data_IF_872073710431
#
_entry.id   IF_872073710431
#
_cell.length_a   1.000
_cell.length_b   1.000
_cell.length_c   1.000
_cell.angle_alpha   90.00
_cell.angle_beta   90.00
_cell.angle_gamma   90.00
#
_symmetry.space_group_name_H-M   'P 1'
#
loop_
_entity.id
_entity.type
_entity.pdbx_description
1 polymer ?
#
# COMPACT_ATOMS: atom_id res chain seq x y z
N UNK A 1 -27.04 19.11 50.22
CA UNK A 1 -26.08 19.53 48.92
C UNK A 1 -24.93 19.29 49.03
N UNK A 2 -24.56 18.45 48.50
CA UNK A 2 -23.33 17.43 48.09
C UNK A 2 -23.72 16.40 47.27
N UNK A 3 -23.86 16.80 45.75
CA UNK A 3 -23.31 15.86 44.61
C UNK A 3 -22.38 15.73 44.08
N UNK A 4 -21.65 14.67 44.19
CA UNK A 4 -20.48 14.50 43.52
C UNK A 4 -20.27 14.70 42.09
N UNK A 5 -19.42 15.62 41.40
CA UNK A 5 -19.44 15.13 40.22
C UNK A 5 -17.88 14.77 39.70
N UNK A 6 -19.38 13.23 39.29
CA UNK A 6 -18.35 12.66 38.50
C UNK A 6 -18.43 12.85 36.87
N UNK A 7 -16.98 13.42 36.23
CA UNK A 7 -16.60 13.64 35.25
C UNK A 7 -16.13 12.23 34.32
N UNK A 8 -17.04 11.69 33.88
CA UNK A 8 -17.03 10.74 32.97
C UNK A 8 -16.14 11.25 32.08
N UNK A 9 -15.01 10.37 31.53
CA UNK A 9 -14.25 10.40 30.74
C UNK A 9 -14.86 9.41 29.35
N UNK A 10 -15.80 10.20 28.61
CA UNK A 10 -16.22 9.95 27.48
C UNK A 10 -15.18 9.19 26.69
N UNK A 11 -14.50 8.32 26.59
CA UNK A 11 -13.62 7.79 25.37
C UNK A 11 -14.05 7.69 24.01
N UNK A 12 -14.21 9.12 23.66
CA UNK A 12 -14.84 9.95 22.25
C UNK A 12 -14.01 9.24 21.46
N UNK A 13 -14.24 8.46 20.05
CA UNK A 13 -12.95 7.66 19.29
C UNK A 13 -13.16 8.86 18.24
N UNK A 14 -11.58 8.99 18.38
CA UNK A 14 -11.14 10.43 17.21
C UNK A 14 -11.81 10.04 15.90
N UNK A 15 -12.64 11.31 15.73
CA UNK A 15 -13.28 11.12 14.08
C UNK A 15 -12.56 12.26 12.70
N UNK A 16 -12.63 11.67 11.88
CA UNK A 16 -11.57 12.36 10.81
C UNK A 16 -12.51 12.83 10.08
N UNK A 17 -11.88 13.94 9.03
CA UNK A 17 -12.81 15.06 8.36
C UNK A 17 -13.78 14.42 7.69
N UNK A 18 -13.64 13.18 7.55
CA UNK A 18 -14.27 12.54 6.19
C UNK A 18 -15.64 11.79 7.24
N UNK A 19 -15.99 12.29 8.38
CA UNK A 19 -16.98 11.67 9.16
C UNK A 19 -17.01 10.42 9.37
N UNK A 20 -16.05 9.27 9.46
CA UNK A 20 -15.63 8.21 9.64
C UNK A 20 -14.70 8.27 11.53
N UNK A 21 -14.79 7.05 12.41
CA UNK A 21 -13.41 6.98 13.09
C UNK A 21 -12.59 6.61 12.36
N UNK A 22 -11.36 7.44 13.26
CA UNK A 22 -9.90 7.16 13.14
C UNK A 22 -9.69 5.65 13.37
N UNK A 23 -9.20 4.81 12.15
CA UNK A 23 -8.53 3.97 12.67
C UNK A 23 -6.75 4.37 13.20
N UNK A 24 -6.77 2.98 14.14
CA UNK A 24 -5.57 3.14 14.66
C UNK A 24 -4.15 2.67 13.20
N UNK A 25 -3.41 3.52 13.58
CA UNK A 25 -1.60 3.61 13.06
C UNK A 25 -1.30 2.30 12.83
N UNK A 26 -1.15 2.15 11.48
CA UNK A 26 -0.38 0.81 10.58
C UNK A 26 0.85 1.22 10.10
N UNK A 27 1.56 0.39 10.04
CA UNK A 27 2.92 0.93 9.57
C UNK A 27 3.41 -0.76 8.40
N UNK A 28 3.90 -0.51 7.20
CA UNK A 28 4.55 -0.96 6.40
C UNK A 28 5.59 -0.46 6.04
N UNK A 29 6.70 -1.35 5.67
CA UNK A 29 7.68 -1.93 4.76
C UNK A 29 7.93 -2.28 3.75
N UNK A 30 7.69 -1.71 2.85
CA UNK A 30 7.33 -2.33 1.25
C UNK A 30 8.70 -1.58 0.25
N UNK A 31 9.18 -3.08 -0.34
CA UNK A 31 10.02 -2.56 -1.40
C UNK A 31 11.07 -3.47 -2.03
N UNK A 32 11.40 -3.13 -2.86
CA UNK A 32 12.56 -3.97 -4.12
C UNK A 32 13.11 -4.77 -3.08
N UNK A 33 13.54 -5.97 -3.11
CA UNK A 33 14.68 -6.32 -2.31
C UNK A 33 15.74 -6.54 -3.26
N UNK A 34 16.61 -5.45 -2.82
CA UNK A 34 17.34 -4.69 -4.19
C UNK A 34 18.75 -5.66 -4.27
N UNK A 35 19.15 -5.47 -5.67
CA UNK A 35 20.40 -6.81 -6.16
C UNK A 35 21.55 -6.38 -5.16
N UNK A 36 21.92 -5.27 -4.48
CA UNK A 36 23.20 -4.82 -4.53
C UNK A 36 23.69 -5.64 -2.68
N UNK A 37 23.05 -6.10 -1.91
CA UNK A 37 23.73 -6.60 -0.79
C UNK A 37 22.90 -7.86 -0.49
N UNK A 38 23.53 -9.10 -0.76
CA UNK A 38 23.59 -10.55 0.50
C UNK A 38 22.48 -11.22 -0.36
N UNK A 39 21.87 -10.88 -1.54
CA UNK A 39 20.92 -11.86 -2.06
C UNK A 39 19.56 -12.26 -1.34
N UNK A 40 18.90 -13.05 -2.04
CA UNK A 40 17.22 -13.43 -1.31
C UNK A 40 17.40 -13.56 0.25
N UNK A 41 18.79 -13.92 0.94
CA UNK A 41 18.64 -14.19 2.44
C UNK A 41 19.00 -12.90 3.05
N UNK A 42 19.34 -11.70 2.58
CA UNK A 42 18.88 -10.69 3.06
C UNK A 42 17.93 -10.07 2.89
N UNK A 43 17.16 -10.59 2.32
CA UNK A 43 15.59 -10.37 2.53
C UNK A 43 14.91 -10.32 3.11
N UNK A 44 14.71 -11.77 3.65
CA UNK A 44 14.53 -12.15 4.94
C UNK A 44 14.52 -11.37 6.32
N UNK A 45 15.76 -11.16 6.26
CA UNK A 45 16.81 -10.51 7.37
C UNK A 45 16.02 -9.31 7.65
N UNK A 46 15.44 -8.45 6.37
CA UNK A 46 15.20 -7.12 6.30
C UNK A 46 13.32 -7.30 6.77
N UNK A 47 12.61 -8.71 6.80
CA UNK A 47 11.58 -8.63 7.11
C UNK A 47 11.71 -8.97 8.80
N UNK A 48 12.84 -9.73 9.25
CA UNK A 48 13.04 -9.74 10.32
C UNK A 48 13.03 -8.24 11.21
N UNK A 49 13.80 -7.50 10.54
CA UNK A 49 14.11 -6.24 11.19
C UNK A 49 13.04 -5.49 11.40
N UNK A 50 12.05 -5.39 10.44
CA UNK A 50 10.63 -4.70 10.58
C UNK A 50 10.10 -5.19 11.60
N UNK A 51 9.75 -6.49 11.73
CA UNK A 51 9.44 -7.00 12.86
C UNK A 51 9.73 -6.46 13.97
N UNK A 52 11.04 -6.71 14.52
CA UNK A 52 11.32 -6.12 15.80
C UNK A 52 11.94 -4.62 15.62
N UNK A 53 11.53 -3.76 14.45
CA UNK A 53 10.91 -2.43 14.93
C UNK A 53 10.08 -1.77 14.74
N UNK A 54 9.21 -3.02 14.53
CA UNK A 54 7.19 -2.78 15.32
C UNK A 54 6.84 -2.93 14.33
N UNK A 55 7.22 -2.89 13.11
CA UNK A 55 6.32 -2.92 11.98
C UNK A 55 5.05 -3.80 11.77
N UNK A 56 3.78 -3.59 11.12
CA UNK A 56 3.22 -4.17 11.23
C UNK A 56 2.95 -5.24 10.23
N UNK A 57 3.61 -5.21 9.16
CA UNK A 57 3.78 -5.67 7.47
C UNK A 57 5.30 -5.52 6.87
N UNK A 58 5.65 -6.42 6.04
CA UNK A 58 6.32 -6.23 5.09
C UNK A 58 6.01 -6.91 3.62
N UNK A 59 6.35 -6.18 3.13
CA UNK A 59 5.79 -6.36 1.49
C UNK A 59 6.44 -6.31 0.55
N UNK A 60 5.94 -7.26 -0.65
CA UNK A 60 6.96 -7.38 -1.92
C UNK A 60 6.29 -6.86 -3.20
N UNK A 61 7.21 -6.08 -3.96
CA UNK A 61 6.44 -5.09 -5.36
C UNK A 61 6.64 -6.87 -6.42
N UNK A 62 6.63 -6.62 -7.50
CA UNK A 62 6.36 -7.89 -8.27
C UNK A 62 6.83 -7.35 -9.72
N UNK A 63 7.93 -7.18 -9.53
CA UNK A 63 9.14 -7.01 -10.88
C UNK A 63 9.84 -7.56 -11.70
N UNK A 64 10.37 -8.24 -12.56
CA UNK A 64 10.80 -9.30 -13.27
C UNK A 64 12.18 -8.69 -13.28
N UNK A 65 12.37 -7.32 -12.75
CA UNK A 65 13.97 -7.01 -12.82
C UNK A 65 14.98 -7.81 -11.72
N UNK A 66 15.77 -7.29 -11.18
CA UNK A 66 16.53 -7.49 -10.40
C UNK A 66 16.16 -7.69 -8.82
N UNK A 67 15.33 -8.49 -8.33
CA UNK A 67 14.48 -8.88 -7.51
C UNK A 67 14.24 -10.42 -7.34
N UNK A 68 13.99 -10.86 -6.14
CA UNK A 68 13.64 -11.85 -5.51
C UNK A 68 11.90 -11.96 -6.13
N UNK A 69 11.49 -13.11 -6.37
CA UNK A 69 9.91 -14.03 -6.98
C UNK A 69 9.39 -13.62 -6.12
N UNK A 70 8.26 -13.11 -5.69
CA UNK A 70 7.30 -12.62 -5.08
C UNK A 70 6.48 -13.76 -3.96
N UNK A 71 5.98 -14.74 -4.87
CA UNK A 71 5.56 -16.24 -3.52
C UNK A 71 6.61 -16.84 -3.41
N UNK A 72 7.41 -17.06 -3.94
CA UNK A 72 8.71 -17.97 -3.49
C UNK A 72 9.06 -17.10 -1.86
N UNK A 73 9.04 -15.60 -2.24
CA UNK A 73 9.72 -14.66 -0.91
C UNK A 73 9.14 -14.89 0.13
N UNK A 74 7.20 -15.00 -0.32
CA UNK A 74 6.21 -14.99 0.75
C UNK A 74 6.21 -16.35 1.57
N UNK A 75 6.95 -17.50 0.91
CA UNK A 75 6.72 -18.38 1.62
C UNK A 75 8.17 -19.04 2.26
N UNK A 76 9.10 -18.27 2.04
CA UNK A 76 9.87 -18.24 3.05
C UNK A 76 9.77 -17.00 4.25
N UNK A 77 8.98 -16.03 3.78
CA UNK A 77 8.99 -15.04 5.31
C UNK A 77 7.82 -15.52 6.33
N UNK A 78 6.71 -16.49 5.45
CA UNK A 78 5.66 -17.25 6.29
C UNK A 78 6.38 -18.02 7.30
N UNK A 79 7.98 -18.48 7.24
CA UNK A 79 8.49 -19.58 8.05
C UNK A 79 9.28 -18.42 8.91
N UNK A 80 10.05 -17.63 8.52
CA UNK A 80 10.73 -16.93 8.95
C UNK A 80 10.81 -15.92 10.26
N UNK A 81 9.39 -15.77 10.41
CA UNK A 81 8.79 -14.43 10.95
C UNK A 81 7.23 -14.97 11.22
N UNK A 82 7.32 -14.18 12.42
CA UNK A 82 5.73 -14.80 13.39
C UNK A 82 5.43 -13.95 13.79
N UNK A 83 5.16 -12.78 13.87
CA UNK A 83 4.12 -11.52 14.00
C UNK A 83 4.15 -10.81 12.63
N UNK A 84 4.80 -10.24 11.80
CA UNK A 84 4.45 -9.08 11.29
C UNK A 84 3.41 -9.97 9.78
N UNK A 85 2.76 -9.01 9.74
CA UNK A 85 2.20 -9.44 8.09
C UNK A 85 2.64 -9.51 6.99
N UNK A 86 3.02 -10.43 6.06
CA UNK A 86 3.49 -10.42 4.68
C UNK A 86 2.76 -10.33 3.51
N UNK A 87 3.02 -9.24 2.98
CA UNK A 87 2.38 -9.45 1.16
C UNK A 87 2.71 -8.83 0.55
N UNK A 88 1.92 -8.60 -0.57
CA UNK A 88 2.39 -7.96 -2.28
C UNK A 88 1.86 -6.56 -2.40
N UNK A 89 2.77 -5.92 -2.97
CA UNK A 89 2.70 -4.31 -3.16
C UNK A 89 2.78 -3.57 -4.52
N UNK A 90 2.94 -4.21 -5.78
CA UNK A 90 1.50 -5.26 -5.56
C UNK A 90 2.00 -5.92 -6.99
N UNK A 91 1.37 -7.36 -6.90
CA UNK A 91 1.32 -8.53 -7.96
C UNK A 91 0.76 -7.51 -9.16
N UNK A 92 1.26 -7.85 -10.18
CA UNK A 92 1.27 -8.32 -11.43
C UNK A 92 0.59 -9.08 -11.92
N UNK A 93 -0.86 -8.38 -12.09
CA UNK A 93 -2.35 -9.23 -12.43
C UNK A 93 -1.74 -10.33 -14.38
N UNK A 94 -1.00 -9.39 -14.77
CA UNK A 94 -0.82 -10.21 -16.18
C UNK A 94 0.35 -11.04 -15.81
N UNK A 95 0.88 -11.11 -14.65
CA UNK A 95 2.25 -12.22 -15.23
C UNK A 95 1.33 -13.63 -14.66
N UNK A 96 0.47 -14.13 -14.35
CA UNK A 96 -0.13 -15.45 -13.55
C UNK A 96 -1.71 -15.08 -13.74
N UNK A 97 -2.30 -16.25 -13.79
CA UNK A 97 -3.71 -16.58 -13.77
C UNK A 97 -4.35 -16.58 -12.38
N UNK A 98 -5.61 -15.95 -12.50
CA UNK A 98 -6.08 -16.13 -11.28
C UNK A 98 -6.25 -16.68 -9.90
N UNK A 99 -6.77 -18.36 -11.15
CA UNK A 99 -7.24 -20.05 -10.40
C UNK A 99 -5.60 -19.75 -9.66
N UNK A 100 -4.56 -19.84 -10.39
CA UNK A 100 -2.97 -20.10 -9.74
C UNK A 100 -2.69 -19.25 -8.76
N UNK A 101 -2.88 -18.39 -9.08
CA UNK A 101 -2.22 -16.90 -7.57
C UNK A 101 -3.40 -17.78 -6.41
N UNK A 102 -4.49 -18.12 -6.40
CA UNK A 102 -5.58 -18.22 -5.20
C UNK A 102 -5.04 -19.56 -4.59
N UNK A 103 -4.75 -20.39 -5.36
CA UNK A 103 -3.81 -21.75 -4.76
C UNK A 103 -2.77 -20.77 -4.10
N UNK A 104 -1.97 -20.50 -4.31
CA UNK A 104 -0.55 -20.04 -4.20
C UNK A 104 -0.51 -19.26 -2.61
N UNK A 105 -1.45 -17.75 -2.64
CA UNK A 105 -2.07 -17.06 -1.95
C UNK A 105 -2.76 -17.87 -0.68
N UNK A 106 -3.49 -19.23 -0.99
CA UNK A 106 -4.25 -19.61 0.18
C UNK A 106 -3.14 -20.64 0.78
N UNK A 107 -2.55 -21.04 0.19
CA UNK A 107 -1.05 -21.86 1.10
C UNK A 107 -0.18 -21.15 1.69
N UNK A 108 0.04 -20.08 1.13
CA UNK A 108 1.02 -19.01 2.02
C UNK A 108 -0.04 -18.53 3.33
N UNK A 109 -1.10 -17.89 3.27
CA UNK A 109 -2.21 -17.69 4.42
C UNK A 109 -2.13 -19.11 5.26
N UNK A 110 -2.21 -20.24 4.85
CA UNK A 110 -1.77 -21.10 6.04
C UNK A 110 -0.67 -21.19 6.63
N UNK A 111 0.89 -21.72 5.89
CA UNK A 111 1.95 -21.48 5.89
C UNK A 111 1.95 -19.98 7.57
N UNK A 112 1.79 -18.88 6.74
CA UNK A 112 1.85 -17.46 7.54
C UNK A 112 1.16 -17.66 8.83
N UNK A 113 0.36 -18.51 9.10
CA UNK A 113 -0.76 -18.76 10.07
C UNK A 113 -2.02 -17.37 10.35
N UNK A 114 -2.41 -16.57 8.99
CA UNK A 114 -3.39 -15.90 8.44
C UNK A 114 -2.89 -14.88 8.43
N UNK A 115 -1.75 -14.80 8.23
CA UNK A 115 -0.57 -13.34 8.47
C UNK A 115 -0.56 -12.31 7.04
N UNK A 116 -1.43 -13.19 5.70
CA UNK A 116 -0.89 -12.36 4.28
C UNK A 116 -1.97 -11.60 3.99
N UNK A 117 -1.16 -10.59 3.15
CA UNK A 117 -2.14 -9.37 2.76
C UNK A 117 -1.80 -9.36 1.21
N UNK A 118 -2.92 -9.74 0.00
CA UNK A 118 -2.68 -10.04 -1.25
C UNK A 118 -2.96 -9.12 -1.81
N UNK A 119 -1.83 -8.39 -2.13
CA UNK A 119 -1.77 -7.42 -3.10
C UNK A 119 -1.88 -7.81 -4.71
N UNK A 120 -2.67 -6.93 -5.36
CA UNK A 120 -3.00 -7.08 -6.85
C UNK A 120 -3.31 -6.08 -7.98
N UNK A 121 -2.43 -5.69 -8.85
CA UNK A 121 -2.74 -4.21 -9.38
C UNK A 121 -2.62 -4.56 -11.57
N UNK A 122 -2.76 -3.89 -11.97
CA UNK A 122 -3.13 -3.57 -13.27
C UNK A 122 -1.30 -4.36 -14.59
N UNK A 123 -0.49 -3.99 -13.60
CA UNK A 123 0.83 -4.20 -14.15
C UNK A 123 0.96 -2.83 -14.48
N UNK A 124 1.84 -2.03 -14.88
CA UNK A 124 2.68 -1.08 -15.61
C UNK A 124 3.92 -0.97 -16.37
N UNK A 125 4.77 -1.28 -15.78
CA UNK A 125 6.35 -1.61 -16.61
C UNK A 125 6.14 -2.24 -17.65
N UNK A 126 6.08 -1.47 -19.12
CA UNK A 126 5.87 -2.36 -20.31
C UNK A 126 6.94 -2.89 -20.61
N UNK A 127 8.12 -2.61 -20.59
CA UNK A 127 9.56 -2.90 -20.97
C UNK A 127 9.29 -4.71 -20.33
N UNK A 128 8.75 -4.84 -18.70
CA UNK A 128 8.98 -6.13 -18.48
C UNK A 128 7.99 -6.86 -19.21
N UNK A 129 6.96 -6.61 -19.49
CA UNK A 129 6.13 -7.40 -20.08
C UNK A 129 6.90 -7.78 -22.17
N UNK A 130 7.33 -6.72 -21.70
CA UNK A 130 8.25 -7.45 -23.50
C UNK A 130 9.04 -8.12 -23.09
N UNK A 131 10.16 -7.91 -22.67
CA UNK A 131 10.94 -8.61 -21.87
C UNK A 131 11.02 -10.22 -22.20
N UNK A 132 9.83 -10.26 -21.34
CA UNK A 132 9.06 -11.60 -20.80
C UNK A 132 8.66 -12.36 -21.86
N UNK A 133 8.53 -11.51 -23.31
CA UNK A 133 7.22 -12.21 -24.36
C UNK A 133 6.11 -12.10 -24.06
N UNK A 134 5.21 -11.05 -22.53
CA UNK A 134 4.14 -11.32 -22.04
C UNK A 134 3.50 -10.31 -22.81
N UNK A 135 1.62 -10.29 -22.90
CA UNK A 135 0.90 -9.38 -23.89
C UNK A 135 1.36 -7.88 -23.03
N UNK A 136 1.17 -6.94 -23.28
CA UNK A 136 0.83 -5.51 -22.60
C UNK A 136 -0.29 -4.56 -23.71
N UNK A 137 -1.11 -5.53 -23.09
CA UNK A 137 -2.84 -4.66 -23.65
C UNK A 137 -2.79 -3.35 -23.13
N UNK A 138 -3.58 -2.45 -23.44
CA UNK A 138 -4.40 -1.00 -23.81
C UNK A 138 -4.52 -1.47 -21.90
N UNK A 139 -4.77 -0.10 -21.30
CA UNK A 139 -4.85 0.18 -19.64
C UNK A 139 -6.30 0.03 -19.77
N UNK A 140 -7.38 0.06 -20.55
CA UNK A 140 -8.71 -0.76 -20.46
C UNK A 140 -8.73 -1.84 -20.03
N UNK A 141 -8.34 -2.72 -20.98
CA UNK A 141 -8.20 -4.12 -21.22
C UNK A 141 -7.33 -4.71 -19.93
N UNK A 142 -6.80 -4.12 -18.97
CA UNK A 142 -5.75 -4.47 -17.86
C UNK A 142 -6.40 -4.22 -16.59
N UNK A 143 -7.22 -3.46 -16.86
CA UNK A 143 -8.65 -3.05 -15.82
C UNK A 143 -9.28 -4.19 -15.99
N UNK A 144 -10.08 -4.14 -16.81
CA UNK A 144 -11.17 -5.48 -16.95
C UNK A 144 -10.65 -6.90 -16.94
N UNK A 145 -9.37 -7.22 -16.97
CA UNK A 145 -8.71 -8.79 -16.44
C UNK A 145 -8.89 -8.29 -15.30
N UNK A 146 -8.17 -7.26 -14.42
CA UNK A 146 -8.28 -7.18 -12.90
C UNK A 146 -9.12 -7.30 -12.33
N UNK A 147 -10.71 -6.80 -13.09
CA UNK A 147 -11.70 -6.54 -12.56
C UNK A 147 -12.27 -7.87 -11.72
N UNK A 148 -11.99 -9.19 -13.59
CA UNK A 148 -12.34 -9.96 -13.83
C UNK A 148 -11.73 -10.62 -12.47
N UNK A 149 -9.99 -10.94 -12.46
CA UNK A 149 -9.38 -11.66 -11.56
C UNK A 149 -9.85 -11.20 -10.18
N UNK A 150 -9.98 -10.04 -9.11
CA UNK A 150 -10.74 -9.73 -8.15
C UNK A 150 -11.31 -10.43 -7.71
N UNK A 151 -12.47 -10.77 -8.76
CA UNK A 151 -13.70 -11.36 -8.26
C UNK A 151 -13.66 -12.56 -8.35
N UNK A 152 -13.07 -13.47 -9.49
CA UNK A 152 -12.35 -14.91 -9.27
C UNK A 152 -11.46 -15.25 -7.96
N UNK A 153 -10.69 -14.59 -7.26
CA UNK A 153 -9.98 -14.59 -6.01
C UNK A 153 -10.65 -14.33 -4.73
N UNK A 154 -12.12 -13.25 -5.03
CA UNK A 154 -12.27 -13.05 -3.55
C UNK A 154 -13.49 -14.25 -3.23
N UNK A 155 -14.11 -14.93 -4.47
CA UNK A 155 -14.63 -16.47 -4.30
C UNK A 155 -13.52 -17.46 -4.09
N UNK A 156 -12.67 -17.64 -4.74
CA UNK A 156 -11.52 -18.91 -4.52
C UNK A 156 -10.91 -18.43 -2.89
N UNK A 157 -11.01 -17.42 -2.35
CA UNK A 157 -9.89 -17.38 -1.13
C UNK A 157 -10.94 -17.48 0.01
N UNK A 158 -12.12 -17.46 -0.39
CA UNK A 158 -13.38 -18.01 0.54
C UNK A 158 -13.48 -19.25 0.97
N UNK A 159 -12.81 -20.15 -0.24
CA UNK A 159 -13.08 -21.44 0.13
C UNK A 159 -14.28 -21.99 -0.52
N UNK A 160 -14.64 -21.03 -1.66
CA UNK A 160 -16.17 -21.43 -2.52
C UNK A 160 -15.41 -22.37 -3.93
N UNK A 161 -16.30 -22.59 -4.45
CA UNK A 161 -16.18 -23.10 -5.66
C UNK A 161 -16.63 -21.97 -7.22
N UNK A 162 -15.91 -21.86 -7.54
CA UNK A 162 -15.82 -20.86 -8.78
C UNK A 162 -16.16 -21.23 -10.24
N UNK A 163 -17.38 -20.41 -10.69
CA UNK A 163 -17.65 -20.93 -11.96
C UNK A 163 -17.92 -19.19 -12.41
N UNK A 164 -16.95 -19.18 -13.28
CA UNK A 164 -16.77 -17.70 -13.63
C UNK A 164 -16.88 -17.60 -15.40
N UNK A 165 -17.78 -17.05 -16.07
CA UNK A 165 -17.35 -16.62 -17.64
C UNK A 165 -17.86 -15.03 -18.05
N UNK A 166 -16.05 -14.82 -17.70
CA UNK A 166 -15.71 -13.51 -18.05
C UNK A 166 -15.35 -13.25 -19.80
N UNK A 167 -15.09 -11.84 -19.87
CA UNK A 167 -14.41 -11.49 -21.60
C UNK A 167 -12.71 -11.93 -21.42
N UNK A 168 -12.35 -12.01 -20.33
CA UNK A 168 -10.54 -12.67 -20.25
C UNK A 168 -10.30 -14.13 -19.30
N UNK A 169 -11.39 -14.45 -18.61
CA UNK A 169 -11.09 -15.37 -18.16
C UNK A 169 -12.32 -16.39 -18.07
N UNK A 170 -11.84 -17.80 -17.80
CA UNK A 170 -13.07 -18.64 -17.70
C UNK A 170 -13.06 -20.11 -16.73
N UNK A 171 -13.62 -19.68 -15.79
CA UNK A 171 -13.18 -20.56 -14.42
C UNK A 171 -14.48 -21.83 -14.92
N UNK A 172 -14.28 -23.09 -14.77
CA UNK A 172 -15.61 -23.94 -14.65
C UNK A 172 -15.53 -25.05 -13.35
N UNK A 173 -15.91 -24.54 -12.55
CA UNK A 173 -16.15 -25.31 -11.23
C UNK A 173 -14.94 -25.44 -10.28
N UNK A 174 -14.01 -24.77 -10.00
CA UNK A 174 -12.90 -24.90 -9.09
C UNK A 174 -13.30 -24.63 -7.63
N UNK A 175 -12.92 -25.37 -6.57
CA UNK A 175 -12.81 -24.99 -5.65
C UNK A 175 -11.23 -24.62 -5.26
N UNK A 176 -11.30 -23.33 -4.02
CA UNK A 176 -10.36 -23.07 -3.49
C UNK A 176 -10.15 -23.45 -2.28
N UNK A 177 -8.82 -24.13 -2.40
CA UNK A 177 -8.39 -24.84 -1.53
C UNK A 177 -6.43 -25.15 -1.53
N UNK A 178 -5.42 -24.93 -0.58
CA UNK A 178 -6.44 -24.87 1.06
C UNK A 178 -7.23 -23.63 1.31
N UNK A 179 -8.15 -23.74 2.72
CA UNK A 179 -8.94 -22.61 2.78
C UNK A 179 -7.91 -22.36 4.18
N UNK A 180 -8.21 -20.62 3.28
CA UNK A 180 -6.92 -19.68 4.57
C UNK A 180 -7.95 -19.82 5.67
N UNK A 181 -7.07 -19.17 6.57
CA UNK A 181 -7.16 -18.85 8.05
C UNK A 181 -7.83 -17.78 8.37
N UNK A 182 -7.58 -16.41 7.62
CA UNK A 182 -8.12 -15.42 8.02
C UNK A 182 -10.02 -15.35 7.24
N UNK A 183 -10.88 -14.95 8.00
CA UNK A 183 -12.05 -14.89 7.75
C UNK A 183 -12.39 -13.38 7.16
N UNK A 184 -13.27 -13.03 6.40
CA UNK A 184 -13.72 -14.16 5.34
C UNK A 184 -12.84 -14.56 4.37
N UNK A 185 -11.82 -14.19 3.97
CA UNK A 185 -10.44 -14.70 3.47
C UNK A 185 -9.42 -13.56 3.31
N UNK A 186 -8.21 -13.92 3.08
CA UNK A 186 -6.79 -12.48 3.25
C UNK A 186 -7.41 -11.89 2.72
N UNK A 187 -6.94 -10.24 3.19
CA UNK A 187 -7.18 -8.90 2.82
C UNK A 187 -6.43 -8.85 1.52
N UNK A 188 -7.37 -8.09 0.56
CA UNK A 188 -7.14 -8.10 -0.84
C UNK A 188 -7.08 -6.46 -0.70
N UNK A 189 -5.46 -6.37 -1.37
CA UNK A 189 -4.78 -4.41 -1.49
C UNK A 189 -4.87 -4.91 -3.10
N UNK A 190 -5.36 -3.75 -3.50
CA UNK A 190 -5.57 -2.51 -4.94
C UNK A 190 -5.15 -1.48 -4.79
N UNK A 191 -4.95 -0.53 -5.91
CA UNK A 191 -4.67 1.03 -5.61
C UNK A 191 -4.25 1.71 -6.70
N UNK A 192 -3.80 2.92 -6.26
CA UNK A 192 -3.62 3.28 -8.33
C UNK A 192 -3.88 5.34 -7.84
N UNK A 193 -3.17 5.77 -8.96
CA UNK A 193 -3.09 7.44 -8.51
C UNK A 193 -4.49 7.67 -9.68
N UNK A 194 -4.86 6.67 -10.24
CA UNK A 194 -6.19 7.64 -11.49
C UNK A 194 -7.80 6.90 -11.24
N UNK A 195 -8.29 7.72 -11.56
CA UNK A 195 -9.67 7.70 -11.03
C UNK A 195 -10.64 6.21 -11.49
N UNK A 196 -10.25 5.73 -12.69
CA UNK A 196 -10.56 4.06 -12.57
C UNK A 196 -10.58 3.21 -11.79
N UNK A 197 -8.82 3.34 -11.94
CA UNK A 197 -8.19 2.45 -10.72
C UNK A 197 -8.79 2.19 -9.29
N UNK A 198 -8.97 3.88 -8.82
CA UNK A 198 -9.49 4.02 -7.19
C UNK A 198 -10.87 3.62 -7.56
N UNK A 199 -11.74 3.71 -8.66
CA UNK A 199 -13.14 2.99 -8.54
C UNK A 199 -13.15 1.38 -8.45
N UNK A 200 -12.29 1.07 -9.08
CA UNK A 200 -12.02 -0.52 -9.23
C UNK A 200 -11.92 -1.03 -7.87
N UNK A 201 -10.90 -0.17 -7.11
CA UNK A 201 -10.38 -0.61 -5.68
C UNK A 201 -11.40 -0.16 -4.90
N UNK A 202 -12.43 0.67 -4.70
CA UNK A 202 -13.43 0.38 -4.02
C UNK A 202 -13.87 -0.23 -4.11
N UNK A 203 -14.55 -0.82 -5.17
CA UNK A 203 -15.64 -2.49 -5.87
C UNK A 203 -14.74 -3.14 -4.91
N UNK A 204 -13.38 -3.84 -4.62
CA UNK A 204 -12.90 -5.26 -4.16
C UNK A 204 -12.09 -5.19 -3.44
N UNK A 205 -11.24 -3.98 -3.08
CA UNK A 205 -10.23 -4.04 -1.73
C UNK A 205 -11.03 -3.98 -0.71
N UNK A 206 -10.38 -4.69 0.30
CA UNK A 206 -9.98 -4.19 1.91
C UNK A 206 -9.18 -3.44 2.15
N UNK A 207 -7.91 -3.34 0.84
CA UNK A 207 -6.96 -2.15 1.52
C UNK A 207 -6.62 -1.43 0.16
N UNK A 208 -7.04 0.07 -0.22
CA UNK A 208 -6.81 0.85 -1.02
C UNK A 208 -5.11 1.54 -1.06
N UNK A 209 -4.00 1.34 -1.92
CA UNK A 209 -3.22 1.89 -1.72
C UNK A 209 -3.46 3.13 -2.67
N UNK A 210 -3.13 4.31 -1.93
CA UNK A 210 -3.44 5.45 -2.68
C UNK A 210 -1.82 6.40 -3.18
N UNK A 211 -1.88 5.96 -4.08
CA UNK A 211 -0.19 6.53 -4.73
C UNK A 211 -0.25 7.53 -5.74
N UNK A 212 0.69 8.53 -5.83
CA UNK A 212 0.84 9.65 -6.69
C UNK A 212 0.41 9.10 -8.22
N UNK A 213 -0.38 9.90 -9.07
CA UNK A 213 -0.67 9.71 -10.51
C UNK A 213 0.54 9.32 -11.21
N UNK A 214 0.28 8.53 -12.34
CA UNK A 214 0.97 8.60 -13.60
C UNK A 214 1.37 9.25 -14.32
N UNK A 215 2.09 9.46 -15.64
CA UNK A 215 2.30 9.90 -16.81
C UNK A 215 1.88 8.55 -17.39
N UNK A 216 1.19 8.85 -18.64
CA UNK A 216 1.21 7.84 -19.75
C UNK A 216 2.96 6.74 -20.13
N UNK A 217 3.46 7.56 -19.92
CA UNK A 217 4.64 7.14 -20.07
C UNK A 217 5.26 6.44 -18.63
N UNK A 218 4.51 6.30 -17.33
CA UNK A 218 5.04 5.89 -16.60
C UNK A 218 5.76 6.81 -15.56
N UNK A 219 5.58 8.61 -15.71
CA UNK A 219 6.68 9.06 -15.06
C UNK A 219 5.48 9.43 -14.05
N UNK A 220 6.57 9.88 -12.34
CA UNK A 220 5.26 10.40 -11.39
C UNK A 220 5.26 12.11 -11.44
N UNK A 221 3.67 12.16 -11.75
CA UNK A 221 3.37 13.81 -11.71
C UNK A 221 3.70 14.08 -10.00
N UNK A 222 4.43 15.32 -10.55
CA UNK A 222 4.46 16.27 -9.28
C UNK A 222 3.70 16.84 -8.32
N UNK A 223 2.62 17.01 -9.16
CA UNK A 223 1.64 17.71 -8.25
C UNK A 223 1.01 16.30 -7.73
N UNK A 224 0.95 14.57 -8.01
CA UNK A 224 0.28 13.93 -7.48
C UNK A 224 0.68 13.57 -5.69
N UNK A 225 1.91 14.30 -5.27
CA UNK A 225 2.39 14.29 -4.16
C UNK A 225 1.89 15.07 -2.87
N UNK A 226 1.13 15.88 -3.54
CA UNK A 226 0.24 17.06 -2.44
C UNK A 226 -0.58 16.39 -1.70
N UNK A 227 -1.00 16.98 -1.20
CA UNK A 227 -1.96 16.71 0.53
C UNK A 227 -3.42 17.26 -0.57
N UNK A 228 -3.35 18.23 -1.15
CA UNK A 228 -4.68 18.45 -1.93
C UNK A 228 -5.36 17.22 -2.92
N UNK A 229 -4.30 17.29 -3.89
CA UNK A 229 -4.50 15.89 -4.59
C UNK A 229 -4.42 14.56 -3.96
N UNK A 230 -3.97 14.33 -2.65
CA UNK A 230 -4.51 13.01 -2.07
C UNK A 230 -6.21 13.02 -1.78
N UNK A 231 -6.58 14.29 -0.98
CA UNK A 231 -7.59 14.22 -0.35
C UNK A 231 -8.54 14.03 -2.02
N UNK A 232 -8.40 14.98 -2.90
CA UNK A 232 -9.24 14.54 -3.95
C UNK A 232 -9.15 13.04 -4.06
N UNK A 233 -8.22 12.19 -4.28
CA UNK A 233 -8.38 10.65 -4.49
C UNK A 233 -9.07 10.12 -3.39
N UNK A 234 -8.71 10.76 -2.32
CA UNK A 234 -9.68 9.90 -0.95
C UNK A 234 -11.26 10.05 -1.26
N UNK A 235 -11.77 11.18 -1.50
CA UNK A 235 -12.71 12.27 -1.76
C UNK A 235 -13.68 10.53 -2.30
N UNK A 236 -12.53 10.81 -4.04
CA UNK A 236 -13.14 9.32 -4.76
C UNK A 236 -13.13 7.88 -4.58
N UNK A 237 -12.32 8.10 -3.78
CA UNK A 237 -12.70 6.33 -2.86
C UNK A 237 -14.05 6.65 -2.14
N UNK A 238 -14.45 7.29 -1.86
CA UNK A 238 -15.47 7.53 -0.27
C UNK A 238 -16.24 7.27 -1.19
N UNK A 239 -16.65 8.56 -1.85
CA UNK A 239 -17.95 8.48 -3.59
C UNK A 239 -18.24 6.80 -3.98
N UNK A 240 -17.21 5.88 -4.20
CA UNK A 240 -17.14 4.89 -5.07
C UNK A 240 -17.36 3.53 -4.34
N UNK A 241 -16.62 4.02 -2.86
CA UNK A 241 -17.07 2.51 -1.83
C UNK A 241 -18.59 2.87 -1.10
N UNK A 242 -19.17 4.34 -1.24
CA UNK A 242 -20.46 4.11 -0.54
C UNK A 242 -19.94 3.63 1.02
N UNK A 243 -21.22 3.14 1.58
CA UNK A 243 -21.65 2.48 2.81
C UNK A 243 -20.38 1.62 2.94
N UNK A 244 -19.57 1.09 2.31
CA UNK A 244 -18.67 0.18 2.50
C UNK A 244 -17.09 0.95 2.94
N UNK A 245 -17.18 2.73 2.91
CA UNK A 245 -16.01 3.36 3.08
C UNK A 245 -15.42 3.13 4.41
N UNK A 246 -16.29 2.65 5.39
CA UNK A 246 -15.62 3.01 6.96
C UNK A 246 -14.98 0.94 6.72
N UNK A 247 -15.43 0.53 6.11
CA UNK A 247 -14.69 -0.55 6.16
C UNK A 247 -13.48 -0.70 4.95
N UNK A 248 -13.11 -0.18 4.76
CA UNK A 248 -11.53 0.14 3.82
C UNK A 248 -10.89 0.62 4.90
N UNK A 249 -9.73 -0.35 4.53
CA UNK A 249 -8.43 0.71 5.05
C UNK A 249 -7.64 1.36 4.44
N UNK A 250 -7.06 2.72 4.07
CA UNK A 250 -6.27 3.20 3.16
C UNK A 250 -4.96 3.57 3.62
N UNK A 251 -4.04 2.95 2.52
CA UNK A 251 -2.85 3.38 2.76
C UNK A 251 -1.36 3.71 1.84
N UNK A 252 -0.66 4.24 2.06
CA UNK A 252 0.10 5.33 1.44
C UNK A 252 1.72 4.57 1.61
N UNK A 253 2.55 5.19 0.49
CA UNK A 253 3.80 4.98 0.96
C UNK A 253 4.71 6.24 0.84
N UNK A 254 5.37 6.78 2.17
CA UNK A 254 6.47 7.74 2.43
C UNK A 254 7.45 7.07 0.92
N UNK A 255 8.03 8.28 0.05
CA UNK A 255 8.96 7.90 -0.82
C UNK A 255 9.78 8.47 -0.25
N UNK A 256 10.09 9.36 0.46
CA UNK A 256 11.54 10.06 1.17
C UNK A 256 11.40 10.58 2.45
N UNK A 257 12.10 10.11 3.29
CA UNK A 257 11.95 9.99 5.08
C UNK A 257 13.44 11.33 4.87
N UNK A 258 13.39 12.10 5.14
CA UNK A 258 14.59 13.03 5.69
C UNK A 258 14.42 13.05 7.28
N UNK A 259 15.40 12.88 7.97
CA UNK A 259 15.28 13.47 9.99
C UNK A 259 16.61 14.43 9.39
N UNK A 260 16.04 15.73 10.04
CA UNK A 260 16.43 17.02 10.16
C UNK A 260 16.05 17.84 11.46
N UNK A 261 17.48 18.93 11.74
CA UNK A 261 16.23 19.56 12.75
C UNK A 261 16.00 20.94 11.91
N UNK A 262 16.35 21.27 10.68
CA UNK A 262 16.52 21.86 9.70
C UNK A 262 15.30 21.73 8.80
N UNK A 263 14.56 21.53 8.46
CA UNK A 263 13.11 21.23 7.67
C UNK A 263 12.59 22.02 6.54
N UNK A 264 13.14 23.31 6.77
CA UNK A 264 12.54 24.38 5.58
C UNK A 264 13.74 24.48 4.67
N UNK A 265 15.15 24.28 5.08
CA UNK A 265 16.30 24.40 4.37
C UNK A 265 16.17 23.22 3.62
N UNK A 266 16.41 22.44 4.49
CA UNK A 266 15.78 20.55 3.80
C UNK A 266 15.11 20.67 2.58
N UNK A 267 13.42 21.04 2.70
CA UNK A 267 12.46 21.49 1.54
C UNK A 267 13.07 22.16 0.47
N UNK A 268 13.52 23.08 0.95
CA UNK A 268 14.57 24.12 -0.18
C UNK A 268 15.33 23.42 -0.96
N UNK A 269 16.15 22.79 -0.42
CA UNK A 269 17.05 21.86 -1.30
C UNK A 269 16.79 20.69 -2.10
N UNK A 270 15.15 20.19 -1.79
CA UNK A 270 14.84 19.74 -2.16
C UNK A 270 14.10 20.05 -3.65
N UNK A 271 13.58 21.16 -3.65
CA UNK A 271 12.65 21.98 -4.49
C UNK A 271 13.92 22.38 -5.42
N UNK A 272 15.00 22.94 -5.36
CA UNK A 272 16.27 23.00 -6.17
C UNK A 272 16.77 21.78 -6.58
N UNK A 273 16.52 20.74 -6.05
CA UNK A 273 16.99 19.77 -6.86
C UNK A 273 16.24 19.37 -8.15
N UNK A 274 14.50 19.28 -7.54
CA UNK A 274 13.65 19.85 -9.06
C UNK A 274 13.73 20.09 -9.56
N UNK A 275 13.92 21.41 -9.58
CA UNK A 275 14.72 22.52 -10.79
C UNK A 275 15.55 22.46 -11.46
N UNK A 276 16.39 21.38 -10.98
CA UNK A 276 17.65 20.94 -11.34
C UNK A 276 17.74 19.77 -12.42
N UNK A 277 16.17 18.96 -12.72
CA UNK A 277 16.07 17.86 -13.11
C UNK A 277 17.23 16.87 -12.88
N UNK A 278 17.22 16.38 -11.23
CA UNK A 278 17.85 15.34 -10.48
C UNK A 278 16.74 14.37 -10.39
N UNK A 279 15.56 14.89 -10.99
CA UNK A 279 14.69 13.50 -10.70
C UNK A 279 13.77 12.73 -12.06
N UNK A 280 14.75 12.20 -13.04
CA UNK A 280 14.13 12.18 -14.12
C UNK A 280 12.92 11.00 -14.50
N UNK A 281 12.71 10.40 -13.14
CA UNK A 281 11.20 9.30 -13.45
C UNK A 281 9.98 10.61 -12.85
N UNK A 282 10.24 11.99 -12.43
CA UNK A 282 8.94 12.68 -12.34
C UNK A 282 9.00 13.55 -13.15
N UNK A 283 7.54 13.75 -13.47
CA UNK A 283 7.11 15.05 -14.48
C UNK A 283 6.59 16.62 -14.00
N UNK A 284 7.59 17.65 -13.96
CA UNK A 284 7.62 18.65 -13.05
C UNK A 284 5.88 19.24 -14.08
N UNK A 285 4.82 19.15 -13.73
CA UNK A 285 3.29 19.53 -13.91
C UNK A 285 2.59 20.71 -13.19
N UNK A 286 3.52 21.12 -11.84
CA UNK A 286 3.10 22.41 -11.27
C UNK A 286 4.27 22.87 -11.01
N UNK A 287 4.62 23.84 -9.66
CA UNK A 287 5.55 24.20 -9.24
C UNK A 287 5.01 24.33 -7.68
N UNK A 288 6.03 23.65 -7.07
CA UNK A 288 5.82 23.37 -5.45
C UNK A 288 6.65 24.47 -4.55
N UNK A 289 5.49 24.66 -3.54
CA UNK A 289 6.29 25.63 -2.15
C UNK A 289 7.08 24.84 -1.36
N UNK A 290 7.94 25.72 -0.48
CA UNK A 290 8.47 24.46 0.70
C UNK A 290 7.13 23.90 1.53
N UNK A 291 6.13 24.76 1.83
CA UNK A 291 5.00 24.58 2.47
C UNK A 291 4.25 22.89 1.60
N UNK A 292 3.89 23.24 0.36
CA UNK A 292 3.70 21.76 -0.37
C UNK A 292 4.66 20.43 -0.12
N UNK A 293 5.47 20.85 -0.20
CA UNK A 293 6.70 19.61 0.16
C UNK A 293 6.22 19.50 1.81
N UNK A 294 6.52 20.26 2.63
CA UNK A 294 6.18 19.84 4.06
C UNK A 294 4.94 19.16 4.50
N UNK A 295 4.48 19.54 3.89
CA UNK A 295 2.38 19.03 3.79
C UNK A 295 2.34 17.84 3.19
N UNK A 296 3.60 17.53 2.22
CA UNK A 296 3.16 16.15 1.27
C UNK A 296 3.08 15.22 2.64
N UNK A 297 2.20 14.07 2.01
CA UNK A 297 1.72 12.82 2.32
C UNK A 297 2.98 11.67 2.22
N UNK A 298 3.83 12.19 0.79
CA UNK A 298 4.78 11.41 0.17
C UNK A 298 6.06 11.83 0.88
N UNK A 299 6.53 12.68 1.29
CA UNK A 299 7.92 13.41 1.61
C UNK A 299 7.52 13.76 3.04
N UNK A 300 8.63 13.02 4.23
CA UNK A 300 8.41 13.09 5.33
C UNK A 300 10.09 14.02 5.56
N UNK A 301 9.94 15.11 6.44
CA UNK A 301 11.29 16.12 6.40
C UNK A 301 10.92 16.68 7.57
N UNK A 302 11.89 16.40 8.56
CA UNK A 302 11.92 16.98 10.00
C UNK A 302 12.57 16.17 11.28
N UNK A 303 12.13 16.59 11.97
CA UNK A 303 12.59 16.19 13.78
C UNK A 303 11.33 14.42 13.56
N UNK A 304 11.85 13.58 14.50
CA UNK A 304 10.22 12.93 14.53
C UNK A 304 9.42 13.48 14.81
N UNK A 305 8.76 13.70 16.04
CA UNK A 305 7.74 14.98 16.47
C UNK A 305 7.05 15.55 15.08
N UNK A 306 7.87 16.21 14.43
CA UNK A 306 7.51 17.19 13.11
C UNK A 306 6.90 15.89 12.33
N UNK A 307 7.19 14.69 11.67
CA UNK A 307 7.06 13.44 11.21
C UNK A 307 5.55 13.17 11.51
N UNK A 308 5.72 12.60 12.76
CA UNK A 308 4.61 12.22 13.77
C UNK A 308 3.74 13.23 13.48
N UNK A 309 3.70 14.33 13.92
CA UNK A 309 2.49 15.68 13.48
C UNK A 309 2.13 15.49 12.04
N UNK A 310 3.40 15.24 11.01
CA UNK A 310 2.61 15.58 9.66
C UNK A 310 1.46 14.49 9.20
N UNK A 311 2.17 13.35 9.97
CA UNK A 311 1.25 11.82 9.36
C UNK A 311 0.08 11.82 10.17
N UNK A 312 -0.11 12.52 11.60
CA UNK A 312 -1.73 12.88 12.23
C UNK A 312 -2.92 13.60 11.15
N UNK A 313 -1.72 14.88 10.79
CA UNK A 313 -2.61 16.03 10.12
C UNK A 313 -3.00 15.11 8.56
N UNK A 314 -2.20 14.11 8.37
CA UNK A 314 -3.09 13.68 6.51
C UNK A 314 -3.76 12.34 7.23
N UNK A 315 -3.97 11.84 8.20
CA UNK A 315 -4.94 10.84 9.13
C UNK A 315 -6.48 11.77 9.60
N UNK A 316 -5.94 12.77 9.83
CA UNK A 316 -7.17 13.65 10.17
C UNK A 316 -7.88 14.36 9.27
N UNK A 317 -7.17 14.25 7.94
CA UNK A 317 -7.95 14.67 6.63
C UNK A 317 -8.45 13.98 5.58
N UNK A 318 -7.97 12.82 5.56
CA UNK A 318 -7.86 11.52 4.85
C UNK A 318 -8.42 10.47 5.24
N UNK A 319 -8.30 10.13 6.53
CA UNK A 319 -8.89 8.62 7.14
C UNK A 319 -7.80 7.73 7.01
N UNK A 320 -6.47 8.10 6.35
CA UNK A 320 -5.27 7.35 6.06
C UNK A 320 -4.77 7.08 7.25
N UNK A 321 -4.55 5.46 7.21
CA UNK A 321 -3.87 4.96 8.61
C UNK A 321 -3.00 3.97 8.61
N UNK A 322 -2.66 3.80 7.34
CA UNK A 322 -1.78 2.74 7.09
C UNK A 322 -0.65 2.83 6.18
N UNK A 323 0.57 3.44 7.20
CA UNK A 323 1.84 4.20 6.82
C UNK A 323 3.02 2.99 6.42
N UNK A 324 3.54 2.97 4.70
CA UNK A 324 4.11 2.68 4.48
C UNK A 324 5.68 3.25 4.23
N UNK A 325 6.66 2.72 4.48
CA UNK A 325 8.26 3.26 3.58
C UNK A 325 8.90 2.15 2.94
N UNK A 326 9.59 2.67 2.36
CA UNK A 326 10.71 1.64 1.80
C UNK A 326 11.64 1.43 2.73
N UNK A 327 11.93 -0.34 2.84
CA UNK A 327 12.99 -0.94 3.85
C UNK A 327 14.18 -0.27 3.93
N UNK A 328 14.95 0.40 2.48
CA UNK A 328 16.02 1.33 2.98
C UNK A 328 15.55 2.33 3.85
N UNK A 329 14.70 3.00 4.61
CA UNK A 329 14.27 3.94 5.02
C UNK A 329 13.67 3.49 6.28
N UNK A 330 13.34 2.23 6.61
CA UNK A 330 12.73 1.55 7.57
C UNK A 330 13.78 1.75 8.92
N UNK A 331 14.74 1.88 9.33
CA UNK A 331 16.01 2.52 10.18
C UNK A 331 15.44 4.05 10.54
N UNK A 332 15.55 4.74 9.75
CA UNK A 332 15.47 5.63 9.62
C UNK A 332 13.97 6.51 10.34
N UNK A 333 13.20 5.83 9.97
CA UNK A 333 11.58 5.89 10.45
C UNK A 333 11.29 5.40 11.65
N UNK A 334 11.91 3.81 11.97
CA UNK A 334 11.33 3.74 13.21
C UNK A 334 11.05 4.13 14.56
N UNK A 335 12.14 4.95 14.91
CA UNK A 335 11.55 6.06 15.84
C UNK A 335 10.37 7.18 15.78
N UNK A 336 9.43 7.15 14.83
CA UNK A 336 8.55 7.98 14.92
C UNK A 336 7.29 6.80 14.81
N UNK A 337 7.08 5.71 14.49
CA UNK A 337 6.43 4.35 15.18
C UNK A 337 5.39 4.59 16.57
N UNK A 338 6.42 4.20 17.53
CA UNK A 338 5.83 4.99 18.86
C UNK A 338 5.17 6.21 19.18
N UNK A 339 5.89 7.30 18.19
CA UNK A 339 5.02 8.56 19.04
C UNK A 339 3.73 8.70 18.06
N UNK A 340 3.33 7.56 17.25
CA UNK A 340 1.89 7.69 16.51
C UNK A 340 0.98 6.57 17.29
N UNK A 341 1.72 5.85 18.05
CA UNK A 341 1.26 4.42 19.18
C UNK A 341 0.96 5.18 20.20
N UNK A 342 1.17 5.88 20.65
CA UNK A 342 1.38 6.59 21.92
C UNK A 342 -0.03 7.27 22.56
N UNK A 343 -0.89 7.42 21.21
CA UNK A 343 -2.12 7.95 21.68
C UNK A 343 -3.47 6.80 22.40
N UNK A 344 -3.91 7.61 23.31
CA UNK A 344 -4.87 7.25 24.59
C UNK A 344 -5.98 6.96 23.68
#
# INVERSE_FOLDING_TARGET
MTEAAAAGATSGVEMTALGVPARAFRFAAAGEGNQQEGGARKFVKLAQQAEEYGYDSFAIPDHLGPQVGPIAALGALAVATDRIRIGTSVLANGFRHPVVLAKDAATIDVLSRGRLELGVGAGWIKSEFEAAGLPYESPGVRLEKLDEALTILDVLLRGQECHFEGKHYQVRGIKGTPRPRQGPRPPLVTGGGGPKMLRLAAKHADIISVVPRTTKTGKGLLSGITLEKTIEKVNLIKEAAGDRFPDIELNWTITAVVITDDRERTAEMALAALDKGLHPDLEVDVQLSVEDILNSPYVAIGTFEEIAEQIRNVRRLTSMSYVGVFPTQMDAFAPVIPLLREEP
#
